data_IF_215459023442
#
_entry.id   IF_215459023442
#
_cell.length_a   1.000
_cell.length_b   1.000
_cell.length_c   1.000
_cell.angle_alpha   90.00
_cell.angle_beta   90.00
_cell.angle_gamma   90.00
#
_symmetry.space_group_name_H-M   'P 1'
#
loop_
_entity.id
_entity.type
_entity.pdbx_description
1 polymer ?
#
# COMPACT_ATOMS: atom_id res chain seq x y z
N UNK A 1 5.05 41.41 -44.18
CA UNK A 1 5.29 40.36 -43.43
C UNK A 1 3.42 40.13 -43.23
N UNK A 2 2.61 38.89 -43.20
CA UNK A 2 1.28 38.19 -43.32
C UNK A 2 0.77 38.68 -41.49
N UNK A 3 0.11 39.47 -41.51
CA UNK A 3 -0.36 39.73 -40.18
C UNK A 3 -1.47 38.49 -39.64
N UNK A 4 -1.80 37.56 -40.95
CA UNK A 4 -2.63 36.56 -40.87
C UNK A 4 -2.06 35.42 -40.17
N UNK A 5 -0.44 35.68 -40.93
CA UNK A 5 0.33 34.00 -40.26
C UNK A 5 0.51 34.08 -38.73
N UNK A 6 0.99 35.46 -38.50
CA UNK A 6 1.04 35.67 -37.03
C UNK A 6 0.39 35.76 -35.83
N UNK A 7 -1.23 35.90 -36.28
CA UNK A 7 -2.04 35.59 -35.59
C UNK A 7 -2.59 34.25 -35.30
N UNK A 8 -2.36 33.52 -36.07
CA UNK A 8 -2.75 31.78 -36.33
C UNK A 8 -1.84 31.11 -35.45
N UNK A 9 -0.74 31.54 -35.34
CA UNK A 9 0.59 30.87 -35.11
C UNK A 9 1.08 31.31 -33.24
N UNK A 10 -0.12 32.25 -33.00
CA UNK A 10 0.28 32.74 -31.33
C UNK A 10 -1.34 32.19 -31.20
N UNK A 11 -2.42 32.16 -31.78
CA UNK A 11 -3.52 31.46 -31.04
C UNK A 11 -3.05 29.72 -31.48
N UNK A 12 -2.19 29.04 -31.97
CA UNK A 12 -2.53 28.16 -32.09
C UNK A 12 -1.16 27.56 -30.80
N UNK A 13 -0.01 28.69 -31.29
CA UNK A 13 0.83 28.60 -29.31
C UNK A 13 0.09 28.69 -28.04
N UNK A 14 -1.04 29.12 -27.75
CA UNK A 14 -1.91 29.87 -26.64
C UNK A 14 -2.58 28.38 -26.42
N UNK A 15 -3.16 27.80 -27.53
CA UNK A 15 -4.37 26.76 -27.79
C UNK A 15 -3.05 25.71 -27.08
N UNK A 16 -1.95 25.04 -27.75
CA UNK A 16 -0.99 23.76 -26.88
C UNK A 16 -1.05 24.28 -25.52
N UNK A 17 -0.27 25.70 -25.35
CA UNK A 17 -0.03 25.91 -23.58
C UNK A 17 -1.17 25.69 -23.24
N UNK A 18 -2.28 25.73 -23.37
CA UNK A 18 -4.23 25.41 -22.53
C UNK A 18 -3.55 23.63 -22.21
N UNK A 19 -3.41 23.59 -23.81
CA UNK A 19 -3.97 22.14 -23.36
C UNK A 19 -2.43 20.70 -22.44
N UNK A 20 -1.67 21.61 -22.48
CA UNK A 20 -0.56 21.26 -21.89
C UNK A 20 -0.35 21.63 -20.25
N UNK A 21 -1.58 22.46 -19.92
CA UNK A 21 -1.98 22.75 -18.45
C UNK A 21 -2.87 21.85 -18.00
N UNK A 22 -3.69 21.37 -18.75
CA UNK A 22 -5.00 20.79 -18.51
C UNK A 22 -4.26 18.98 -18.37
N UNK A 23 -3.66 19.09 -17.54
CA UNK A 23 -3.13 17.61 -16.87
C UNK A 23 -4.28 17.11 -15.82
N UNK A 24 -4.59 15.93 -15.31
CA UNK A 24 -5.49 15.66 -14.75
C UNK A 24 -4.90 15.53 -13.43
N UNK A 25 -5.99 16.42 -12.08
CA UNK A 25 -5.20 16.38 -11.23
C UNK A 25 -4.95 15.06 -10.47
N UNK A 26 -3.67 14.35 -10.27
CA UNK A 26 -3.80 13.58 -9.48
C UNK A 26 -4.57 12.84 -8.05
N UNK A 27 -5.31 11.93 -7.93
CA UNK A 27 -6.18 11.74 -6.25
C UNK A 27 -5.62 11.49 -5.74
N UNK A 28 -5.15 12.08 -4.21
CA UNK A 28 -4.85 11.68 -3.28
C UNK A 28 -4.89 11.28 -2.60
N UNK A 29 -4.02 10.21 -2.01
CA UNK A 29 -4.05 8.73 -0.84
C UNK A 29 -3.29 9.09 -0.23
N UNK A 30 -3.72 8.15 0.91
CA UNK A 30 -2.86 7.58 2.12
C UNK A 30 -3.61 6.47 2.19
N UNK A 31 -1.89 5.31 2.02
CA UNK A 31 -2.43 3.74 1.95
C UNK A 31 -1.82 3.16 3.00
N UNK A 32 -3.00 2.67 3.57
CA UNK A 32 -3.01 1.88 5.47
C UNK A 32 -3.16 0.14 4.73
N UNK A 33 -2.12 -0.50 5.07
CA UNK A 33 -1.89 -1.21 5.27
C UNK A 33 -1.03 -2.49 5.49
N UNK A 34 -1.34 -3.16 5.97
CA UNK A 34 -0.59 -4.83 6.96
C UNK A 34 0.35 -5.46 6.31
N UNK A 35 1.62 -4.82 5.88
CA UNK A 35 2.68 -4.94 4.59
C UNK A 35 2.84 -5.93 5.04
N UNK A 36 2.94 -7.53 5.04
CA UNK A 36 3.36 -8.83 5.48
C UNK A 36 4.60 -8.68 4.17
N UNK A 37 5.74 -9.41 4.41
CA UNK A 37 6.89 -9.27 3.31
C UNK A 37 7.27 -10.81 3.91
N UNK A 38 8.62 -10.63 2.41
CA UNK A 38 8.81 -10.03 1.63
C UNK A 38 7.96 -10.77 0.41
N UNK A 39 7.71 -9.04 -0.48
CA UNK A 39 6.75 -9.43 -1.82
C UNK A 39 5.44 -9.81 -2.12
N UNK A 40 4.23 -9.85 -0.93
CA UNK A 40 3.35 -10.61 -0.67
C UNK A 40 2.58 -9.35 -1.53
N UNK A 41 0.93 -10.14 -1.66
CA UNK A 41 -0.12 -9.09 -2.17
C UNK A 41 -0.30 -7.54 -1.46
N UNK A 42 0.33 -7.57 -0.04
CA UNK A 42 0.22 -6.21 0.22
C UNK A 42 1.19 -5.80 0.28
N UNK A 43 2.50 -5.82 -0.19
CA UNK A 43 3.51 -4.96 -0.61
C UNK A 43 3.29 -4.97 -2.17
N UNK A 44 2.56 -5.79 -2.97
CA UNK A 44 2.35 -5.13 -3.96
C UNK A 44 1.26 -4.45 -4.42
N UNK A 45 0.39 -4.19 -3.27
CA UNK A 45 -0.97 -3.26 -3.68
C UNK A 45 -0.33 -2.03 -3.33
N UNK A 46 0.96 -1.71 -1.88
CA UNK A 46 1.61 -0.26 -2.19
C UNK A 46 2.07 0.21 -3.82
N UNK A 47 2.81 -0.92 -4.35
CA UNK A 47 3.68 -0.83 -5.26
C UNK A 47 2.78 0.30 -6.55
N UNK A 48 1.63 -0.54 -6.72
CA UNK A 48 0.08 -0.32 -7.73
C UNK A 48 -0.37 1.24 -7.47
N UNK A 49 -0.22 1.73 -6.33
CA UNK A 49 -0.20 3.13 -6.14
C UNK A 49 0.88 3.97 -6.48
N UNK A 50 2.07 3.79 -6.03
CA UNK A 50 3.77 3.92 -6.34
C UNK A 50 3.91 4.26 -7.72
N UNK A 51 3.59 3.10 -8.63
CA UNK A 51 3.73 3.31 -10.37
C UNK A 51 2.93 4.08 -10.64
N UNK A 52 1.46 4.14 -10.69
CA UNK A 52 0.69 4.92 -10.81
C UNK A 52 0.50 6.43 -10.90
N UNK A 53 0.53 7.59 -12.06
CA UNK A 53 0.41 8.35 -12.33
C UNK A 53 -0.54 9.31 -12.31
N UNK A 54 -2.13 8.37 -11.67
CA UNK A 54 -3.44 8.74 -11.34
C UNK A 54 -3.10 9.07 -10.20
N UNK A 55 -2.31 8.52 -9.06
CA UNK A 55 -2.26 8.72 -7.69
C UNK A 55 -1.09 9.90 -7.44
N UNK A 56 -1.44 10.31 -6.25
CA UNK A 56 -0.23 11.12 -5.23
C UNK A 56 -0.25 10.37 -3.92
N UNK A 57 0.49 9.88 -3.75
CA UNK A 57 0.73 9.12 -2.79
C UNK A 57 1.64 10.13 -1.41
N UNK A 58 0.45 10.83 -0.92
CA UNK A 58 0.90 11.46 0.42
C UNK A 58 2.24 10.85 1.41
N UNK A 59 1.51 9.50 2.07
CA UNK A 59 2.15 8.57 2.69
C UNK A 59 1.76 7.40 2.70
N UNK A 60 2.09 6.27 3.55
CA UNK A 60 2.10 4.88 3.99
C UNK A 60 1.90 4.62 5.53
N UNK A 61 0.96 4.25 5.99
CA UNK A 61 0.98 3.77 7.26
C UNK A 61 0.49 2.62 7.29
N UNK A 62 1.63 1.90 9.06
CA UNK A 62 1.31 0.18 8.53
C UNK A 62 0.89 0.00 10.02
N UNK A 63 0.10 -0.97 10.27
CA UNK A 63 -0.98 -1.64 11.11
C UNK A 63 -0.39 -3.58 11.45
N UNK A 64 -0.28 -3.88 13.16
CA UNK A 64 -0.46 -5.03 13.30
C UNK A 64 -1.83 -5.44 12.18
N UNK A 65 -1.47 -6.42 11.57
CA UNK A 65 -2.34 -7.81 11.23
C UNK A 65 -1.79 -9.00 10.93
N UNK A 66 -1.33 -8.95 9.68
CA UNK A 66 -0.26 -10.33 8.89
C UNK A 66 0.59 -10.76 9.89
N UNK A 67 1.51 -9.96 10.16
CA UNK A 67 2.76 -9.44 10.71
C UNK A 67 2.62 -8.62 12.11
N UNK A 68 3.80 -8.43 12.55
CA UNK A 68 3.85 -6.99 13.71
C UNK A 68 4.23 -6.09 12.59
N UNK A 69 3.47 -4.87 13.53
CA UNK A 69 4.15 -3.64 12.89
C UNK A 69 5.13 -3.01 12.19
N UNK A 70 6.06 -3.49 13.49
CA UNK A 70 7.44 -3.12 13.35
C UNK A 70 7.79 -4.08 12.67
N UNK A 71 7.90 -5.03 11.96
CA UNK A 71 8.19 -5.72 11.27
C UNK A 71 7.71 -5.07 9.83
N UNK A 72 6.58 -5.30 9.92
CA UNK A 72 5.86 -4.48 8.31
C UNK A 72 6.51 -3.64 8.24
N UNK A 73 6.79 -2.74 9.17
CA UNK A 73 7.23 -1.11 8.65
C UNK A 73 8.84 -1.00 8.24
N UNK A 74 9.33 -2.00 8.62
CA UNK A 74 11.03 -1.90 7.98
C UNK A 74 10.71 -2.49 6.76
N UNK A 75 10.05 -3.60 6.41
CA UNK A 75 9.71 -4.41 4.88
C UNK A 75 9.40 -3.24 4.18
N UNK A 76 8.21 -2.31 4.34
CA UNK A 76 7.44 -1.12 4.02
C UNK A 76 8.84 -0.03 3.09
N UNK A 77 9.37 0.43 4.20
CA UNK A 77 11.24 0.88 4.36
C UNK A 77 11.80 0.42 3.14
N UNK A 78 11.67 -1.01 2.81
CA UNK A 78 12.56 -1.40 2.02
C UNK A 78 12.52 -1.51 1.15
N UNK A 79 10.95 -1.56 0.45
CA UNK A 79 10.24 -1.87 -0.41
C UNK A 79 10.70 -0.24 -1.15
N UNK A 80 10.49 0.61 -0.82
CA UNK A 80 10.65 2.26 -0.89
C UNK A 80 11.96 2.67 -1.24
N UNK A 81 13.00 1.92 -1.06
CA UNK A 81 14.04 2.04 -1.15
C UNK A 81 14.48 1.15 -2.40
N UNK A 82 13.54 -0.06 -2.94
CA UNK A 82 13.76 -0.91 -3.68
C UNK A 82 13.05 0.19 -4.72
N UNK A 83 11.97 0.60 -4.58
CA UNK A 83 11.25 1.09 -5.41
C UNK A 83 11.25 2.64 -5.95
N UNK A 84 12.89 3.24 -5.14
CA UNK A 84 13.26 4.66 -5.58
C UNK A 84 12.32 5.75 -5.14
N UNK A 85 11.35 5.30 -3.78
CA UNK A 85 10.48 6.08 -3.82
C UNK A 85 10.44 6.39 -2.10
N UNK A 86 11.43 6.86 -1.79
CA UNK A 86 12.10 7.14 -0.09
C UNK A 86 11.45 8.49 0.15
N UNK A 87 10.70 9.41 -0.76
CA UNK A 87 10.24 10.57 -1.27
C UNK A 87 9.17 10.17 -0.06
N UNK A 88 8.42 8.95 -0.23
CA UNK A 88 7.03 8.85 0.50
C UNK A 88 7.18 8.49 2.19
N UNK A 89 6.46 9.27 2.70
CA UNK A 89 6.68 9.11 4.47
C UNK A 89 6.05 7.88 4.50
N UNK A 90 6.77 7.41 5.39
CA UNK A 90 6.00 6.08 6.35
C UNK A 90 5.70 6.29 7.67
N UNK A 91 4.60 5.68 8.15
CA UNK A 91 4.05 5.98 9.82
C UNK A 91 3.85 4.95 10.51
N UNK A 92 4.38 4.23 11.21
CA UNK A 92 3.99 3.40 12.29
C UNK A 92 2.30 3.56 12.94
N UNK A 93 1.56 3.01 12.92
CA UNK A 93 0.48 3.03 13.67
C UNK A 93 0.31 2.18 14.45
N UNK A 94 -0.88 1.45 14.66
CA UNK A 94 -1.44 0.38 15.94
C UNK A 94 -0.85 -1.07 16.09
N UNK A 95 0.46 -1.27 17.05
CA UNK A 95 0.93 -2.55 17.57
C UNK A 95 -0.45 -3.64 17.86
N UNK A 96 -1.31 -3.28 18.43
CA UNK A 96 -2.78 -4.19 19.24
C UNK A 96 -4.31 -3.69 18.41
N UNK A 97 -4.78 -4.78 18.30
CA UNK A 97 -6.28 -3.85 17.76
C UNK A 97 -7.08 -3.55 19.44
N UNK A 98 -7.65 -2.79 18.60
CA UNK A 98 -8.48 -1.84 20.04
C UNK A 98 -9.38 -2.77 20.92
N UNK A 99 -10.03 -4.00 20.79
CA UNK A 99 -10.94 -4.90 21.33
C UNK A 99 -10.22 -6.64 21.85
N UNK A 100 -9.63 -7.12 20.62
CA UNK A 100 -8.90 -8.25 20.69
C UNK A 100 -7.81 -8.48 21.46
N UNK A 101 -7.41 -9.53 22.09
CA UNK A 101 -6.64 -9.60 22.46
C UNK A 101 -5.76 -11.34 22.54
N UNK A 102 -4.75 -11.20 23.14
CA UNK A 102 -4.29 -13.02 22.22
C UNK A 102 -4.82 -13.61 23.72
N UNK A 103 -5.04 -13.49 24.42
CA UNK A 103 -5.78 -14.42 25.47
C UNK A 103 -7.43 -14.26 25.72
N UNK A 104 -8.07 -13.51 24.98
CA UNK A 104 -8.99 -13.67 24.72
C UNK A 104 -9.36 -14.96 23.94
N UNK A 105 -8.78 -14.32 22.32
CA UNK A 105 -8.25 -15.47 21.34
C UNK A 105 -7.68 -17.05 21.60
N UNK A 106 -6.92 -17.34 22.85
CA UNK A 106 -6.88 -18.82 23.37
C UNK A 106 -8.04 -19.10 24.37
N UNK A 107 -8.43 -17.58 25.24
CA UNK A 107 -10.13 -18.48 25.90
C UNK A 107 -10.83 -19.14 24.94
N UNK A 108 -11.29 -18.59 23.38
CA UNK A 108 -11.89 -19.15 22.32
C UNK A 108 -11.79 -20.41 21.84
N UNK A 109 -10.12 -20.20 21.78
CA UNK A 109 -9.52 -22.00 21.19
C UNK A 109 -9.74 -23.11 22.26
N UNK A 110 -9.93 -22.71 23.53
CA UNK A 110 -9.76 -23.70 24.61
C UNK A 110 -11.14 -24.34 24.67
N UNK A 111 -12.53 -23.41 24.53
CA UNK A 111 -13.93 -23.71 24.22
C UNK A 111 -14.27 -24.22 22.76
N UNK A 112 -13.76 -23.94 21.49
CA UNK A 112 -14.52 -24.25 20.31
C UNK A 112 -13.63 -24.56 19.50
N UNK A 113 -12.12 -24.62 19.88
CA UNK A 113 -11.06 -25.36 18.95
C UNK A 113 -10.42 -24.13 18.44
N UNK A 114 -9.43 -24.79 17.70
CA UNK A 114 -8.11 -23.58 17.11
C UNK A 114 -8.39 -22.74 15.83
N UNK A 115 -8.02 -21.76 15.80
CA UNK A 115 -7.59 -20.88 14.88
C UNK A 115 -6.77 -21.27 13.73
N UNK A 116 -7.15 -21.60 12.53
CA UNK A 116 -6.24 -21.99 11.61
C UNK A 116 -4.86 -20.57 11.51
N UNK A 117 -5.59 -19.46 11.77
CA UNK A 117 -4.92 -18.19 11.35
C UNK A 117 -5.18 -16.91 12.18
N UNK A 118 -4.04 -16.66 13.01
CA UNK A 118 -4.26 -15.53 13.79
C UNK A 118 -3.39 -14.05 13.81
N UNK A 119 -3.20 -14.02 12.60
CA UNK A 119 -1.80 -12.50 12.29
C UNK A 119 -0.73 -13.22 12.38
N UNK A 120 -0.52 -11.59 13.03
CA UNK A 120 0.81 -11.92 13.74
C UNK A 120 0.77 -13.14 15.18
N UNK A 121 0.02 -12.92 15.73
CA UNK A 121 -0.70 -14.42 16.75
C UNK A 121 -0.07 -15.55 16.25
N UNK A 122 0.13 -16.34 15.28
CA UNK A 122 0.32 -17.22 15.03
C UNK A 122 1.37 -17.91 14.89
N UNK A 123 1.50 -18.82 16.14
CA UNK A 123 2.67 -18.98 17.01
C UNK A 123 3.61 -20.11 15.43
N UNK A 124 3.12 -21.08 14.63
CA UNK A 124 3.76 -21.72 14.02
C UNK A 124 2.51 -21.98 12.49
N UNK A 125 3.29 -21.33 11.48
CA UNK A 125 2.69 -21.44 9.92
C UNK A 125 3.03 -23.10 9.80
N UNK A 126 1.98 -24.41 9.56
CA UNK A 126 2.31 -25.39 9.25
C UNK A 126 3.01 -25.07 7.97
N UNK A 127 4.12 -25.72 7.48
CA UNK A 127 4.68 -25.78 5.95
C UNK A 127 3.42 -26.31 5.38
N UNK A 128 3.29 -26.61 3.79
CA UNK A 128 2.62 -27.50 3.08
C UNK A 128 1.39 -26.53 3.30
N UNK A 129 0.59 -25.82 3.84
CA UNK A 129 -1.14 -25.45 3.82
C UNK A 129 -1.61 -25.39 2.73
N UNK A 130 -0.64 -24.84 1.36
CA UNK A 130 -1.72 -24.98 0.23
C UNK A 130 -2.27 -26.34 -0.81
N UNK A 131 -1.27 -27.08 -0.03
CA UNK A 131 -0.84 -28.61 -1.03
C UNK A 131 -1.51 -29.47 -0.31
N UNK A 132 -2.32 -29.49 0.91
CA UNK A 132 -3.12 -30.56 1.82
C UNK A 132 -4.97 -29.84 1.29
N UNK A 133 -5.05 -30.69 0.03
CA UNK A 133 -6.37 -30.72 -0.45
C UNK A 133 -6.77 -32.06 0.09
N UNK A 134 -7.28 -32.63 1.18
CA UNK A 134 -8.02 -33.90 1.34
C UNK A 134 -9.02 -34.35 0.27
N UNK A 135 -8.93 -35.20 -0.39
CA UNK A 135 -9.59 -35.81 -1.39
C UNK A 135 -10.34 -36.54 -0.90
#
# INVERSE_FOLDING_TARGET
MDRWKWTSTVTLALILLLTLSASAQKIKVIVDQDARGPGTSDQQAILVFLQSEKFDVLGITTVSGDQWVKEETQHVLRLLEIANRTDVPVIAGAEFPLLNSKEESERWEALYGKFEYKGAWTDKFKANRSIVFEM
#
